data_IF_377441366174
#
_entry.id   IF_377441366174
#
_cell.length_a   1.000
_cell.length_b   1.000
_cell.length_c   1.000
_cell.angle_alpha   90.00
_cell.angle_beta   90.00
_cell.angle_gamma   90.00
#
_symmetry.space_group_name_H-M   'P 1'
#
loop_
_entity.id
_entity.type
_entity.pdbx_description
1 polymer ?
#
# COMPACT_ATOMS: atom_id res chain seq x y z
N UNK A 1 -6.00 -1.28 9.14
CA UNK A 1 -4.53 -1.31 8.46
C UNK A 1 -3.92 -2.46 7.63
N UNK A 2 -3.49 -3.67 9.23
CA UNK A 2 -3.19 -4.72 8.46
C UNK A 2 -3.58 -5.59 6.98
N UNK A 3 -4.88 -5.17 6.95
CA UNK A 3 -5.79 -6.11 6.16
C UNK A 3 -5.12 -5.38 4.99
N UNK A 4 -5.65 -4.09 4.87
CA UNK A 4 -5.00 -3.28 3.38
C UNK A 4 -3.97 -3.57 3.10
N UNK A 5 -2.77 -3.58 3.69
CA UNK A 5 -1.64 -3.85 3.11
C UNK A 5 -1.27 -5.09 2.14
N UNK A 6 -2.11 -6.11 3.27
CA UNK A 6 -2.31 -7.52 2.86
C UNK A 6 -2.78 -8.08 1.38
N UNK A 7 -3.94 -7.30 1.53
CA UNK A 7 -4.72 -7.27 0.09
C UNK A 7 -4.14 -6.49 -1.03
N UNK A 8 -3.91 -5.00 -0.93
CA UNK A 8 -2.64 -4.30 -1.82
C UNK A 8 -1.38 -5.64 -1.94
N UNK A 9 -0.46 -6.27 -1.43
CA UNK A 9 0.32 -7.24 -2.20
C UNK A 9 -0.33 -8.70 -2.91
N UNK A 10 -1.47 -9.08 -2.32
CA UNK A 10 -2.30 -9.89 -2.83
C UNK A 10 -2.55 -9.54 -4.66
N UNK A 11 -3.18 -8.70 -4.59
CA UNK A 11 -3.67 -7.33 -6.00
C UNK A 11 -2.22 -7.56 -6.87
N UNK A 12 -0.99 -7.03 -6.24
CA UNK A 12 0.09 -6.94 -6.84
C UNK A 12 0.78 -8.55 -7.57
N UNK A 13 0.59 -9.29 -6.93
CA UNK A 13 0.83 -10.74 -7.03
C UNK A 13 0.22 -11.65 -8.23
N UNK A 14 -1.32 -11.28 -8.39
CA UNK A 14 -2.14 -11.53 -9.17
C UNK A 14 -1.67 -10.72 -10.59
N UNK A 15 -0.92 -9.88 -11.07
CA UNK A 15 -0.36 -9.46 -12.11
C UNK A 15 -1.94 -8.24 -12.78
N UNK A 16 -3.05 -7.92 -12.04
CA UNK A 16 -4.25 -7.39 -12.49
C UNK A 16 -3.48 -5.93 -11.88
N UNK A 17 -3.27 -4.75 -13.34
CA UNK A 17 -2.37 -3.55 -12.77
C UNK A 17 -3.51 -3.02 -12.84
N UNK A 18 -4.51 -2.54 -12.72
CA UNK A 18 -5.79 -2.03 -13.15
C UNK A 18 -6.40 -1.99 -11.54
N UNK A 19 -6.54 -3.30 -10.65
CA UNK A 19 -6.97 -3.92 -9.42
C UNK A 19 -6.03 -3.54 -8.66
N UNK A 20 -4.30 -3.72 -9.17
CA UNK A 20 -3.65 -3.13 -7.71
C UNK A 20 -3.61 -1.71 -7.49
N UNK A 21 -3.78 -0.89 -8.84
CA UNK A 21 -3.66 0.25 -8.65
C UNK A 21 -4.17 1.09 -7.70
N UNK A 22 -5.59 0.43 -7.75
CA UNK A 22 -6.75 0.52 -6.59
C UNK A 22 -6.72 0.28 -5.11
N UNK A 23 -6.20 -1.02 -5.12
CA UNK A 23 -5.64 -1.80 -4.01
C UNK A 23 -4.86 -0.82 -3.16
N UNK A 24 -3.63 -0.26 -4.00
CA UNK A 24 -2.76 0.64 -3.72
C UNK A 24 -3.38 1.76 -3.10
N UNK A 25 -3.91 2.34 -3.60
CA UNK A 25 -4.49 3.44 -3.36
C UNK A 25 -5.53 3.87 -1.80
N UNK A 26 -6.19 2.47 -1.62
CA UNK A 26 -6.96 2.24 -0.60
C UNK A 26 -6.03 1.98 0.24
N UNK A 27 -4.83 1.41 0.42
CA UNK A 27 -3.83 1.17 1.56
C UNK A 27 -3.17 2.16 1.77
N UNK A 28 -2.98 3.31 0.93
CA UNK A 28 -2.05 4.08 1.36
C UNK A 28 -3.27 5.47 1.90
N UNK A 29 -4.24 5.51 1.86
CA UNK A 29 -5.16 6.24 2.74
C UNK A 29 -5.17 5.76 3.64
N UNK A 30 -5.32 4.19 4.09
CA UNK A 30 -5.59 4.08 5.32
C UNK A 30 -4.25 3.67 6.14
N UNK A 31 -2.90 3.76 5.72
CA UNK A 31 -1.49 4.35 6.38
C UNK A 31 -1.49 5.36 6.75
N UNK A 32 -1.65 6.26 5.72
CA UNK A 32 -2.09 8.16 6.25
C UNK A 32 -2.85 8.40 7.41
N UNK A 33 -4.16 7.80 7.16
CA UNK A 33 -5.42 7.74 8.29
C UNK A 33 -4.73 7.05 9.84
N UNK A 34 -3.94 5.97 9.68
CA UNK A 34 -3.19 5.07 10.93
C UNK A 34 -1.91 6.46 11.36
N UNK A 35 -1.67 6.85 10.73
CA UNK A 35 -0.30 7.67 11.28
C UNK A 35 -1.11 9.10 11.96
N UNK A 36 -1.90 9.58 11.11
CA UNK A 36 -2.60 11.04 11.84
C UNK A 36 -3.06 10.15 13.57
N UNK A 37 -3.62 9.36 13.21
CA UNK A 37 -4.62 8.55 14.79
C UNK A 37 -3.03 8.30 15.30
N UNK A 38 -2.32 8.60 15.37
CA UNK A 38 -0.77 7.83 15.55
C UNK A 38 -0.59 6.67 15.85
N UNK A 39 -1.23 5.66 15.63
CA UNK A 39 -1.27 4.55 15.71
C UNK A 39 0.21 3.79 15.04
N UNK A 40 0.58 4.69 14.23
CA UNK A 40 1.92 4.36 13.56
C UNK A 40 2.27 5.53 13.70
N UNK A 41 3.96 5.22 13.39
CA UNK A 41 5.08 6.48 13.40
C UNK A 41 4.56 6.75 11.94
N UNK A 42 4.96 8.27 11.52
CA UNK A 42 4.96 8.99 10.13
C UNK A 42 6.09 7.94 9.31
N UNK A 43 7.04 7.92 10.30
CA UNK A 43 7.91 7.39 9.43
C UNK A 43 7.76 5.59 9.00
N UNK A 44 7.22 5.41 10.03
CA UNK A 44 6.58 3.78 9.38
C UNK A 44 5.63 3.71 8.65
N UNK A 45 4.69 4.56 8.06
CA UNK A 45 4.26 4.62 6.96
C UNK A 45 4.16 5.44 5.75
N UNK A 46 5.28 5.98 5.88
CA UNK A 46 6.37 6.34 4.75
C UNK A 46 6.81 5.37 4.07
N UNK A 47 7.72 4.67 5.20
CA UNK A 47 8.21 3.07 4.90
C UNK A 47 7.73 2.25 3.86
N UNK A 48 6.59 1.91 4.80
CA UNK A 48 4.60 0.91 4.28
C UNK A 48 4.66 1.54 2.20
N UNK A 49 4.39 2.63 2.62
CA UNK A 49 3.69 3.45 1.32
C UNK A 49 4.90 3.08 0.07
N UNK A 50 6.02 4.06 0.64
CA UNK A 50 7.05 3.35 -0.59
C UNK A 50 7.28 1.91 -0.99
N UNK A 51 7.25 0.87 -0.29
CA UNK A 51 7.41 -0.28 -0.60
C UNK A 51 6.24 -0.68 -1.21
N UNK A 52 5.02 -0.54 -1.08
CA UNK A 52 3.95 -0.51 -1.96
C UNK A 52 4.12 0.11 -3.30
N UNK A 53 4.50 1.37 -3.44
CA UNK A 53 4.63 1.85 -4.79
C UNK A 53 5.63 1.08 -5.53
N UNK A 54 6.70 1.02 -4.73
CA UNK A 54 8.07 0.38 -5.58
C UNK A 54 7.42 -1.19 -6.18
N UNK A 55 6.41 -2.07 -5.52
CA UNK A 55 6.07 -3.04 -6.45
C UNK A 55 5.02 -3.05 -7.11
N UNK A 56 4.22 -2.01 -7.07
CA UNK A 56 3.64 -1.56 -7.94
C UNK A 56 4.44 -1.12 -9.39
N UNK A 57 5.53 -0.52 -9.21
CA UNK A 57 5.97 0.28 -10.18
C UNK A 57 7.05 -0.81 -10.93
N UNK A 58 7.81 -2.14 -10.27
CA UNK A 58 8.17 -3.60 -10.71
C UNK A 58 7.00 -4.40 -11.41
N UNK A 59 5.98 -4.05 -11.12
CA UNK A 59 4.72 -4.84 -12.50
C UNK A 59 4.67 -4.06 -13.37
N UNK A 60 5.41 -2.78 -13.57
CA UNK A 60 5.40 -2.16 -14.76
C UNK A 60 6.18 -1.94 -15.45
N UNK A 61 7.89 -1.62 -15.24
CA UNK A 61 8.61 -2.49 -15.72
C UNK A 61 9.35 -3.67 -16.18
#
# INVERSE_FOLDING_TARGET
MRTFVKKADATIATGDRALAERAVRAAISELDRAAQKGVIHRSNAARRKSRLVRKLNALTA
#
